data_IF_832867742625
#
_entry.id   IF_832867742625
#
_cell.length_a   1.000
_cell.length_b   1.000
_cell.length_c   1.000
_cell.angle_alpha   90.00
_cell.angle_beta   90.00
_cell.angle_gamma   90.00
#
_symmetry.space_group_name_H-M   'P 1'
#
loop_
_entity.id
_entity.type
_entity.pdbx_description
1 polymer ?
#
# COMPACT_ATOMS: atom_id res chain seq x y z
N UNK A 1 -18.17 4.83 2.29
CA UNK A 1 -16.17 4.31 2.73
C UNK A 1 -15.86 5.46 3.46
N UNK A 2 -15.27 4.91 4.56
CA UNK A 2 -14.47 5.25 5.72
C UNK A 2 -13.34 5.01 5.41
N UNK A 3 -12.17 5.84 4.66
CA UNK A 3 -10.68 5.69 4.82
C UNK A 3 -9.80 5.80 6.06
N UNK A 4 -8.77 4.86 6.05
CA UNK A 4 -7.91 4.52 7.38
C UNK A 4 -6.66 5.24 6.83
N UNK A 5 -5.72 5.88 7.82
CA UNK A 5 -4.38 6.10 7.52
C UNK A 5 -3.78 5.40 8.07
N UNK A 6 -2.39 5.36 8.08
CA UNK A 6 -1.43 4.73 8.45
C UNK A 6 0.38 6.17 7.92
N UNK A 7 0.14 7.15 8.81
CA UNK A 7 1.00 7.99 9.03
C UNK A 7 2.54 7.62 9.11
N UNK A 8 3.11 6.30 8.64
CA UNK A 8 4.70 5.77 8.77
C UNK A 8 5.06 5.97 7.31
N UNK A 9 6.58 6.06 7.60
CA UNK A 9 7.61 5.81 6.65
C UNK A 9 7.21 4.55 6.00
N UNK A 10 7.72 4.46 4.63
CA UNK A 10 7.63 2.57 4.20
C UNK A 10 9.14 2.36 4.41
N UNK A 11 10.03 3.55 4.54
CA UNK A 11 11.49 2.96 4.36
C UNK A 11 12.27 2.83 3.24
N UNK A 12 11.71 2.98 1.94
CA UNK A 12 12.22 3.24 0.59
C UNK A 12 13.53 4.35 0.31
N UNK A 13 13.29 5.31 1.02
CA UNK A 13 13.99 6.75 0.43
C UNK A 13 14.70 6.12 -0.44
N UNK A 14 13.96 6.73 -1.56
CA UNK A 14 14.71 6.95 -3.17
C UNK A 14 15.79 5.60 -3.59
N UNK A 15 17.07 5.65 -3.95
CA UNK A 15 17.14 4.77 -4.28
C UNK A 15 18.35 3.61 -3.00
N UNK A 16 17.97 4.49 -1.78
CA UNK A 16 18.58 3.90 -0.62
C UNK A 16 18.15 2.25 -0.32
N UNK A 17 17.00 2.39 -0.29
CA UNK A 17 16.49 0.63 -0.34
C UNK A 17 16.47 -0.33 -1.31
N UNK A 18 17.29 0.18 -2.27
CA UNK A 18 18.11 -0.18 -3.34
C UNK A 18 19.13 -0.68 -3.95
N UNK A 19 20.25 -0.39 -2.58
CA UNK A 19 21.37 -0.68 -2.35
C UNK A 19 21.73 -2.00 -1.88
N UNK A 20 22.94 -2.96 -1.98
CA UNK A 20 23.04 -3.65 -0.79
C UNK A 20 23.17 -3.33 0.47
N UNK A 21 24.02 -1.91 1.07
CA UNK A 21 23.94 -1.31 1.83
C UNK A 21 23.08 -1.08 3.00
N UNK A 22 21.91 -0.70 2.25
CA UNK A 22 20.60 0.18 2.13
C UNK A 22 19.50 -0.85 2.65
N UNK A 23 19.42 -1.88 1.93
CA UNK A 23 18.55 -3.03 1.89
C UNK A 23 18.04 -3.52 3.13
N UNK A 24 18.52 -4.08 3.56
CA UNK A 24 18.30 -4.38 5.23
C UNK A 24 17.83 -3.45 6.10
N UNK A 25 18.61 -2.17 5.99
CA UNK A 25 18.04 -1.18 7.17
C UNK A 25 16.92 -0.31 6.91
N UNK A 26 16.39 -0.39 5.64
CA UNK A 26 14.95 0.19 5.12
C UNK A 26 14.08 -0.23 5.51
N UNK A 27 13.92 -1.73 5.53
CA UNK A 27 13.23 -2.40 5.77
C UNK A 27 12.86 -2.20 7.34
N UNK A 28 13.62 -2.60 8.35
CA UNK A 28 13.53 -2.16 9.65
C UNK A 28 12.99 -0.62 9.63
N UNK A 29 13.64 0.59 8.67
CA UNK A 29 12.82 1.71 9.14
C UNK A 29 10.81 1.60 8.82
N UNK A 30 10.78 1.15 7.63
CA UNK A 30 9.56 0.23 7.24
C UNK A 30 8.53 -0.21 7.98
N UNK A 31 8.54 -0.95 8.57
CA UNK A 31 8.24 -1.90 9.32
C UNK A 31 6.97 -1.59 10.28
N UNK A 32 7.11 -0.30 10.56
CA UNK A 32 5.96 0.77 11.49
C UNK A 32 4.67 0.58 10.43
N UNK A 33 5.51 1.35 8.82
CA UNK A 33 4.42 1.10 8.30
C UNK A 33 3.71 -0.45 7.47
N UNK A 34 4.53 -1.83 7.45
CA UNK A 34 4.10 -2.72 6.68
C UNK A 34 3.46 -3.23 7.72
N UNK A 35 3.65 -3.19 9.40
CA UNK A 35 2.53 -3.77 10.23
C UNK A 35 0.84 -2.88 10.35
N UNK A 36 1.63 -1.69 10.60
CA UNK A 36 -0.08 -0.95 10.55
C UNK A 36 -0.71 -0.72 9.30
N UNK A 37 -0.26 -1.00 8.22
CA UNK A 37 -1.28 -0.99 6.54
C UNK A 37 -2.14 -2.62 6.96
N UNK A 38 -0.88 -3.49 7.31
CA UNK A 38 -1.68 -5.45 7.48
C UNK A 38 -2.77 -5.09 8.68
N UNK A 39 -2.67 -4.33 9.84
CA UNK A 39 -3.38 -4.58 11.14
C UNK A 39 -5.03 -3.36 10.82
N UNK A 40 -4.43 -2.07 9.93
CA UNK A 40 -5.73 -1.75 9.24
C UNK A 40 -6.72 -2.73 8.42
N UNK A 41 -6.79 -3.87 8.01
CA UNK A 41 -7.12 -4.95 7.60
C UNK A 41 -8.45 -4.38 6.15
N UNK A 42 -7.53 -3.32 5.62
CA UNK A 42 -8.39 -2.54 4.44
C UNK A 42 -7.96 -3.99 3.27
N UNK A 43 -9.13 -3.72 2.05
CA UNK A 43 -9.11 -4.55 1.39
C UNK A 43 -8.26 -4.10 0.38
N UNK A 44 -8.41 -2.63 0.07
CA UNK A 44 -7.62 -1.64 -1.12
C UNK A 44 -6.63 -0.79 -0.42
N UNK A 45 -5.34 -0.48 -0.63
CA UNK A 45 -4.62 -0.21 -0.08
C UNK A 45 -4.22 0.96 -1.45
N UNK A 46 -3.95 2.36 -0.99
CA UNK A 46 -3.43 3.43 -1.62
C UNK A 46 -1.94 4.28 -0.97
N UNK A 47 -1.55 4.42 -2.05
CA UNK A 47 -0.24 5.10 -2.19
C UNK A 47 -0.07 6.28 -3.22
N UNK A 48 0.46 7.28 -2.75
CA UNK A 48 0.53 8.22 -4.85
C UNK A 48 2.11 7.74 -5.05
N UNK A 49 2.88 7.44 -4.25
CA UNK A 49 4.33 7.33 -4.40
C UNK A 49 5.03 5.95 -4.73
N UNK A 50 4.93 5.14 -5.99
CA UNK A 50 5.26 4.29 -6.49
C UNK A 50 6.65 3.54 -5.81
N UNK A 51 7.46 3.86 -5.56
CA UNK A 51 8.76 3.88 -4.72
C UNK A 51 8.14 3.07 -3.55
N UNK A 52 6.92 3.69 -2.65
CA UNK A 52 6.26 3.12 -1.14
C UNK A 52 5.95 1.57 -1.72
N UNK A 53 5.30 2.02 -2.88
CA UNK A 53 4.01 0.71 -3.42
C UNK A 53 5.11 -0.59 -3.40
N UNK A 54 6.23 -0.57 -4.13
CA UNK A 54 7.04 -1.17 -4.20
C UNK A 54 7.72 -1.69 -3.21
N UNK A 55 8.38 -0.99 -2.29
CA UNK A 55 8.45 -1.20 -0.74
C UNK A 55 7.60 -2.31 -0.20
N UNK A 56 5.72 -1.85 -0.42
CA UNK A 56 4.94 -2.76 0.77
C UNK A 56 4.77 -4.26 -0.49
N UNK A 57 5.14 -3.87 -1.68
CA UNK A 57 4.58 -4.95 -2.49
C UNK A 57 5.97 -6.27 -1.66
N UNK A 58 7.01 -5.68 -1.93
CA UNK A 58 8.44 -6.73 -1.38
C UNK A 58 8.30 -6.97 0.37
N UNK A 59 7.69 -5.98 1.00
CA UNK A 59 7.83 -6.37 2.19
C UNK A 59 6.72 -6.21 3.33
N UNK A 60 5.00 -6.53 2.53
CA UNK A 60 4.44 -6.35 2.82
C UNK A 60 3.26 -7.30 2.41
N UNK A 61 3.43 -7.88 1.08
CA UNK A 61 2.74 -8.65 0.27
C UNK A 61 1.77 -8.40 -0.52
N UNK A 62 1.31 -6.81 -0.33
CA UNK A 62 0.55 -6.30 -0.84
C UNK A 62 0.89 -5.12 -1.54
N UNK A 63 0.79 -4.95 -2.94
CA UNK A 63 1.10 -3.90 -3.77
C UNK A 63 -0.40 -2.11 -4.13
N UNK A 64 0.17 -1.14 -3.09
CA UNK A 64 -0.79 -0.48 -3.31
C UNK A 64 -1.03 0.20 -4.47
N UNK A 65 -3.06 0.46 -4.73
CA UNK A 65 -2.98 1.21 -5.99
C UNK A 65 -2.68 2.42 -5.86
N UNK A 66 -2.53 3.25 -7.04
CA UNK A 66 -2.53 5.00 -6.95
C UNK A 66 -3.77 5.18 -6.51
N UNK A 67 -4.00 6.45 -6.18
CA UNK A 67 -5.48 7.03 -5.62
C UNK A 67 -5.91 7.27 -6.96
N UNK A 68 -5.43 7.86 -8.13
CA UNK A 68 -6.29 7.95 -9.12
C UNK A 68 -6.46 6.74 -10.25
N UNK A 69 -5.64 5.91 -9.61
CA UNK A 69 -6.27 4.31 -10.23
C UNK A 69 -7.13 3.72 -9.72
N UNK A 70 -7.84 4.04 -8.30
CA UNK A 70 -9.15 3.65 -7.41
C UNK A 70 -9.87 4.44 -7.66
N UNK A 71 -9.79 5.79 -7.84
CA UNK A 71 -11.05 6.55 -8.90
C UNK A 71 -11.46 6.01 -10.01
N UNK A 72 -10.61 5.87 -10.88
CA UNK A 72 -10.53 5.56 -12.03
C UNK A 72 -11.20 4.32 -11.72
N UNK A 73 -11.15 3.16 -11.27
CA UNK A 73 -11.78 1.70 -11.47
C UNK A 73 -12.72 2.67 -10.51
N UNK A 74 -13.44 2.98 -9.60
CA UNK A 74 -14.69 3.10 -9.07
C UNK A 74 -15.67 3.77 -9.82
N UNK A 75 -15.17 4.28 -11.56
CA UNK A 75 -16.29 5.29 -12.07
C UNK A 75 -17.06 4.00 -13.15
N UNK A 76 -15.93 2.49 -12.89
CA UNK A 76 -16.75 1.59 -14.07
C UNK A 76 -17.68 0.76 -13.24
N UNK A 77 -18.45 -0.03 -14.28
CA UNK A 77 -19.65 -0.70 -13.16
C UNK A 77 -18.63 -1.97 -12.75
N UNK A 78 -17.33 -2.59 -13.23
CA UNK A 78 -16.82 -3.56 -12.97
C UNK A 78 -15.21 -3.38 -12.57
N UNK A 79 -15.24 -2.26 -11.83
CA UNK A 79 -14.01 -1.37 -11.72
C UNK A 79 -13.20 -2.13 -10.32
N UNK A 80 -14.13 -2.72 -9.67
CA UNK A 80 -14.07 -3.46 -8.16
C UNK A 80 -14.58 -4.82 -8.16
N UNK A 81 -13.96 -6.00 -7.79
CA UNK A 81 -14.87 -7.47 -7.66
C UNK A 81 -16.08 -6.77 -6.77
N UNK A 82 -17.13 -6.88 -6.68
CA UNK A 82 -18.35 -6.88 -5.77
C UNK A 82 -18.25 -7.93 -4.54
N UNK A 83 -18.17 -6.95 -3.39
CA UNK A 83 -17.77 -7.59 -2.40
C UNK A 83 -18.96 -9.17 -2.05
N UNK A 84 -18.89 -10.29 -1.51
CA UNK A 84 -19.15 -11.65 -1.51
C UNK A 84 -19.92 -11.40 -0.07
N UNK A 85 -21.17 -10.46 -0.37
CA UNK A 85 -21.68 -10.42 0.91
C UNK A 85 -22.33 -8.82 1.64
N UNK A 86 -22.33 -8.10 0.59
CA UNK A 86 -23.05 -6.82 0.78
C UNK A 86 -24.74 -7.41 0.47
N UNK A 87 -25.72 -6.32 1.19
CA UNK A 87 -27.51 -6.28 1.04
C UNK A 87 -27.27 -5.72 0.07
N UNK A 88 -28.22 -6.71 -0.88
CA UNK A 88 -29.16 -6.10 -2.11
C UNK A 88 -29.94 -4.96 -1.67
#
# INVERSE_FOLDING_TARGET
VTPVTVMECCGHDGTHAMTVEGFEYSIRVGQKAFDGMAEAAAEIWATDCPLAAIQFQQHAGVKPLHPMSILARAYREDGFDTPQGGPT
#
